data_IF_390812152496
#
_entry.id   IF_390812152496
#
_cell.length_a   1.000
_cell.length_b   1.000
_cell.length_c   1.000
_cell.angle_alpha   90.00
_cell.angle_beta   90.00
_cell.angle_gamma   90.00
#
_symmetry.space_group_name_H-M   'P 1'
#
loop_
_entity.id
_entity.type
_entity.pdbx_description
1 polymer ?
#
# COMPACT_ATOMS: atom_id res chain seq x y z
N UNK A 1 -0.73 3.94 0.57
CA UNK A 1 -1.21 4.57 2.01
C UNK A 1 0.21 5.43 2.58
N UNK A 2 -0.35 6.22 3.74
CA UNK A 2 0.73 6.55 4.71
C UNK A 2 1.41 5.56 5.05
N UNK A 3 2.85 5.74 5.16
CA UNK A 3 3.74 4.93 5.65
C UNK A 3 4.40 3.62 4.74
N UNK A 4 3.84 3.47 3.51
CA UNK A 4 4.07 2.80 2.24
C UNK A 4 5.69 3.15 2.25
N UNK A 5 6.28 2.49 2.09
CA UNK A 5 7.57 2.94 1.30
C UNK A 5 8.23 1.78 0.99
N UNK A 6 9.30 1.92 -0.34
CA UNK A 6 10.34 0.89 -0.77
C UNK A 6 11.69 1.62 -1.39
N UNK A 7 12.53 0.69 -1.10
CA UNK A 7 13.89 0.97 -0.86
C UNK A 7 14.73 0.96 -2.88
N UNK A 8 15.53 2.06 -2.82
CA UNK A 8 15.91 1.70 -3.99
C UNK A 8 17.38 1.53 -3.46
N UNK A 9 17.62 0.33 -4.48
CA UNK A 9 19.09 -0.72 -4.00
C UNK A 9 19.88 -0.62 -5.12
N UNK A 10 21.34 -1.48 -5.27
CA UNK A 10 21.97 -1.18 -5.80
C UNK A 10 21.69 -1.25 -7.67
N UNK A 11 21.15 -2.06 -8.07
CA UNK A 11 20.68 -2.11 -9.02
C UNK A 11 19.84 -0.73 -9.92
N UNK A 12 18.89 -0.11 -9.08
CA UNK A 12 19.05 1.35 -9.40
C UNK A 12 20.24 2.08 -9.94
N UNK A 13 21.60 1.67 -9.39
CA UNK A 13 22.44 2.77 -9.77
C UNK A 13 23.70 2.36 -10.69
N UNK A 14 24.59 3.32 -11.07
CA UNK A 14 25.57 2.64 -11.76
C UNK A 14 26.15 1.24 -11.31
N UNK A 15 26.74 0.38 -11.97
CA UNK A 15 27.34 -0.62 -11.30
C UNK A 15 28.93 -0.19 -9.83
N UNK A 16 28.55 -0.42 -9.17
CA UNK A 16 29.33 -0.68 -8.02
C UNK A 16 29.20 0.54 -7.42
N UNK A 17 28.22 0.90 -7.61
CA UNK A 17 27.88 2.21 -6.99
C UNK A 17 26.60 2.26 -5.40
N UNK A 18 26.05 2.52 -4.88
CA UNK A 18 25.09 2.61 -3.85
C UNK A 18 24.29 3.90 -3.88
N UNK A 19 23.66 4.00 -2.83
CA UNK A 19 22.47 5.13 -2.40
C UNK A 19 23.71 6.43 -1.85
N UNK A 20 24.78 5.38 -1.15
CA UNK A 20 25.80 6.52 -0.27
C UNK A 20 26.36 7.45 -1.49
N UNK A 21 26.37 6.80 -2.43
CA UNK A 21 27.17 7.69 -3.90
C UNK A 21 26.07 8.85 -4.28
N UNK A 22 24.71 8.97 -3.92
CA UNK A 22 23.88 10.09 -4.54
C UNK A 22 23.15 10.80 -3.50
N UNK A 23 22.78 12.18 -4.00
CA UNK A 23 22.04 13.34 -3.28
C UNK A 23 20.34 12.62 -4.14
N UNK A 24 19.44 12.31 -3.36
CA UNK A 24 18.19 12.16 -3.72
C UNK A 24 17.14 13.43 -3.66
N UNK A 25 16.41 13.46 -4.21
CA UNK A 25 15.42 14.51 -4.87
C UNK A 25 13.55 14.04 -5.18
N UNK A 26 12.60 14.38 -4.71
CA UNK A 26 11.67 14.83 -4.95
C UNK A 26 10.83 15.84 -5.03
N UNK A 27 9.89 16.47 -5.57
CA UNK A 27 9.22 17.68 -5.85
C UNK A 27 7.95 17.32 -5.17
N UNK A 28 7.47 16.16 -5.13
CA UNK A 28 5.82 16.03 -4.75
C UNK A 28 5.91 16.71 -2.84
N UNK A 29 5.29 16.69 -2.27
CA UNK A 29 4.98 17.03 -1.09
C UNK A 29 4.28 15.55 -0.05
N UNK A 30 4.12 14.82 -1.01
CA UNK A 30 3.21 13.77 -1.14
C UNK A 30 4.12 12.50 -0.98
N UNK A 31 5.20 12.23 -1.51
CA UNK A 31 6.40 11.34 -1.53
C UNK A 31 8.00 12.30 -1.02
N UNK A 32 8.66 11.32 0.02
CA UNK A 32 10.15 11.43 0.34
C UNK A 32 10.75 10.26 -0.32
N UNK A 33 11.80 11.45 0.05
CA UNK A 33 13.19 10.30 -0.27
C UNK A 33 14.16 10.70 0.36
N UNK A 34 14.86 9.53 1.11
CA UNK A 34 16.01 10.13 2.51
C UNK A 34 17.11 9.60 1.58
N UNK A 35 18.24 9.90 2.91
CA UNK A 35 19.78 9.80 2.06
C UNK A 35 20.08 8.46 1.84
N UNK A 36 19.40 7.80 2.67
CA UNK A 36 19.54 5.99 1.70
C UNK A 36 18.67 5.44 0.74
N UNK A 37 18.30 6.64 -0.07
CA UNK A 37 17.03 6.05 -1.11
C UNK A 37 15.81 5.36 -0.90
N UNK A 38 15.55 5.49 0.73
CA UNK A 38 13.94 5.17 1.15
C UNK A 38 13.02 6.11 0.81
N UNK A 39 12.27 5.71 -0.26
CA UNK A 39 10.67 6.30 -0.68
C UNK A 39 9.85 6.27 -0.07
N UNK A 40 9.70 6.79 0.86
CA UNK A 40 7.82 7.05 1.79
C UNK A 40 6.91 7.92 1.35
N UNK A 41 5.74 7.17 0.98
CA UNK A 41 4.66 7.63 1.25
C UNK A 41 4.14 8.37 2.05
N UNK A 42 3.62 10.07 2.94
CA UNK A 42 3.45 10.84 3.42
C UNK A 42 1.94 10.86 3.44
N UNK A 43 1.17 11.22 2.40
CA UNK A 43 -0.25 11.73 2.34
C UNK A 43 -1.08 11.04 0.85
N UNK A 44 -2.08 11.30 0.85
CA UNK A 44 -2.36 11.56 -0.66
C UNK A 44 -2.35 12.41 -1.64
N UNK A 45 -1.76 12.41 -2.23
CA UNK A 45 -1.39 12.85 -3.50
C UNK A 45 -1.45 12.65 -4.81
N UNK A 46 -0.65 13.45 -6.01
CA UNK A 46 -0.80 13.08 -7.29
C UNK A 46 -0.77 11.42 -7.58
N UNK A 47 -0.92 11.62 -9.00
CA UNK A 47 -0.97 10.25 -9.31
C UNK A 47 0.40 9.59 -10.09
N UNK A 48 1.50 10.54 -9.81
CA UNK A 48 2.73 10.47 -10.44
C UNK A 48 3.32 10.96 -9.88
N UNK A 49 4.50 10.63 -9.60
CA UNK A 49 6.22 11.92 -9.24
C UNK A 49 7.45 11.32 -9.52
N UNK A 50 8.06 12.10 -9.51
CA UNK A 50 9.80 11.59 -10.46
C UNK A 50 10.37 11.78 -8.76
N UNK A 51 11.28 11.06 -8.75
CA UNK A 51 13.23 10.79 -7.93
C UNK A 51 14.28 10.77 -8.28
N UNK A 52 14.13 11.81 -8.59
CA UNK A 52 16.21 11.68 -8.69
C UNK A 52 17.30 11.50 -7.95
N UNK A 53 18.10 10.78 -8.18
CA UNK A 53 19.28 10.60 -7.70
C UNK A 53 20.21 10.80 -8.35
N UNK A 54 21.16 11.87 -8.21
CA UNK A 54 22.04 12.72 -8.75
C UNK A 54 23.60 12.13 -7.99
N UNK A 55 24.58 11.84 -8.93
CA UNK A 55 25.70 11.42 -8.41
C UNK A 55 25.99 12.34 -7.55
N UNK A 56 27.13 12.42 -6.87
CA UNK A 56 27.87 13.06 -5.99
C UNK A 56 29.53 13.64 -6.48
N UNK A 57 29.63 12.48 -6.94
CA UNK A 57 30.75 12.77 -8.10
C UNK A 57 30.75 13.74 -9.31
N UNK A 58 29.47 14.06 -10.12
CA UNK A 58 28.76 14.64 -10.91
C UNK A 58 28.23 13.55 -12.07
N UNK A 59 28.15 13.56 -12.76
CA UNK A 59 27.22 12.82 -14.15
C UNK A 59 26.01 12.96 -14.28
N UNK A 60 25.32 12.08 -15.13
CA UNK A 60 23.89 12.05 -15.17
C UNK A 60 23.17 11.40 -13.98
N UNK A 61 22.23 12.20 -14.13
CA UNK A 61 21.77 12.15 -13.17
C UNK A 61 20.57 10.42 -13.24
N UNK A 62 20.00 9.78 -12.08
CA UNK A 62 19.22 8.77 -12.34
C UNK A 62 17.43 9.62 -12.31
N UNK A 63 16.52 8.50 -12.72
CA UNK A 63 15.00 9.35 -12.69
C UNK A 63 14.16 7.85 -12.66
N UNK A 64 13.53 7.75 -11.69
CA UNK A 64 12.65 7.04 -11.43
C UNK A 64 11.18 7.40 -11.46
N UNK A 65 10.19 6.93 -11.91
CA UNK A 65 8.91 7.48 -12.12
C UNK A 65 7.96 6.72 -11.01
N UNK A 66 7.22 7.42 -10.33
CA UNK A 66 5.97 6.31 -9.12
C UNK A 66 4.71 7.22 -10.26
N UNK A 67 4.23 6.12 -10.03
CA UNK A 67 2.80 5.77 -10.52
C UNK A 67 1.73 5.23 -9.63
N UNK A 68 1.18 5.75 -8.79
CA UNK A 68 -0.22 5.26 -8.19
C UNK A 68 -1.25 5.00 -8.14
N UNK A 69 -1.79 4.31 -8.60
CA UNK A 69 -3.60 4.10 -9.02
C UNK A 69 -4.15 4.37 -8.08
N UNK A 70 -4.33 3.69 -7.06
CA UNK A 70 -5.07 3.98 -5.92
C UNK A 70 -4.53 4.35 -4.51
N UNK A 71 -5.35 5.19 -3.60
CA UNK A 71 -4.81 5.59 -2.27
C UNK A 71 -5.50 4.44 -1.67
N UNK A 72 -4.64 3.84 -0.48
CA UNK A 72 -5.40 2.91 0.26
C UNK A 72 -5.54 3.44 1.62
N UNK A 73 -6.47 3.55 2.80
CA UNK A 73 -6.75 3.92 4.00
C UNK A 73 -7.29 2.84 5.18
N UNK A 74 -6.56 3.14 6.55
CA UNK A 74 -6.84 1.57 6.84
C UNK A 74 -8.05 2.50 8.25
N UNK A 75 -9.09 1.32 8.43
CA UNK A 75 -9.79 1.37 9.83
C UNK A 75 -8.65 1.79 11.69
N UNK A 76 -7.64 1.50 11.81
CA UNK A 76 -6.79 0.91 12.31
C UNK A 76 -7.36 0.36 13.38
N UNK A 77 -7.68 -0.15 14.76
CA UNK A 77 -8.11 -1.12 15.39
C UNK A 77 -9.11 -1.12 15.77
N UNK A 78 -10.38 -0.97 14.40
CA UNK A 78 -11.49 -1.25 14.26
C UNK A 78 -12.06 -2.36 13.64
N UNK A 79 -12.64 -3.49 14.60
CA UNK A 79 -12.54 -4.54 14.06
C UNK A 79 -14.53 -4.85 14.21
N UNK A 80 -14.71 -5.00 13.28
CA UNK A 80 -16.07 -4.81 12.73
C UNK A 80 -17.04 -5.69 11.90
N UNK A 81 -18.51 -5.43 11.86
CA UNK A 81 -19.44 -5.82 11.05
C UNK A 81 -19.02 -5.46 9.52
N UNK A 82 -19.13 -6.39 8.68
CA UNK A 82 -19.64 -6.20 7.42
C UNK A 82 -20.05 -4.35 7.08
N UNK A 83 -21.44 -4.67 7.08
CA UNK A 83 -22.27 -3.41 7.03
C UNK A 83 -21.58 -2.23 7.39
N UNK A 84 -20.92 -2.24 8.67
CA UNK A 84 -19.96 -1.15 9.25
C UNK A 84 -18.82 -0.64 8.73
N UNK A 85 -18.13 -1.76 7.51
CA UNK A 85 -17.00 -2.16 6.73
C UNK A 85 -17.25 -0.92 6.02
N UNK A 86 -18.33 -1.57 5.21
CA UNK A 86 -19.22 -0.73 4.11
C UNK A 86 -19.56 0.80 4.37
N UNK A 87 -20.17 1.26 5.36
CA UNK A 87 -20.50 2.26 5.59
C UNK A 87 -19.28 2.95 6.02
N UNK A 88 -18.21 2.72 6.92
CA UNK A 88 -16.88 3.24 7.03
C UNK A 88 -16.15 3.95 5.94
N UNK A 89 -16.18 2.80 4.58
CA UNK A 89 -15.25 2.92 3.63
C UNK A 89 -16.07 4.56 2.98
N UNK A 90 -17.44 4.00 2.36
CA UNK A 90 -18.46 4.68 2.18
C UNK A 90 -18.86 6.24 2.64
N UNK A 91 -18.83 6.66 3.61
CA UNK A 91 -19.02 8.09 4.47
C UNK A 91 -17.32 8.43 4.42
N UNK A 92 -16.33 7.61 4.28
CA UNK A 92 -15.14 8.76 4.17
C UNK A 92 -14.78 8.38 2.61
N UNK A 93 -15.82 8.56 1.93
CA UNK A 93 -15.17 8.41 0.27
C UNK A 93 -14.47 8.03 -0.28
N UNK A 94 -14.70 6.48 0.40
CA UNK A 94 -13.70 5.14 -0.19
C UNK A 94 -14.58 4.36 -0.55
N UNK A 95 -13.83 3.16 -0.98
CA UNK A 95 -14.79 2.03 -1.54
C UNK A 95 -14.08 0.60 -0.56
N UNK A 96 -15.22 -0.10 -0.17
CA UNK A 96 -14.72 -1.22 0.48
C UNK A 96 -13.96 -2.07 -0.85
N UNK A 97 -12.89 -2.48 -1.16
CA UNK A 97 -12.18 -3.13 -2.16
C UNK A 97 -12.63 -4.89 -2.14
N UNK A 98 -12.87 -4.83 -3.54
CA UNK A 98 -12.91 -6.73 -3.87
C UNK A 98 -11.84 -7.24 -3.29
N UNK A 99 -11.85 -9.35 -3.24
CA UNK A 99 -10.68 -9.36 -2.44
C UNK A 99 -9.89 -9.49 -3.30
N UNK A 100 -9.89 -9.65 -5.12
CA UNK A 100 -8.85 -9.54 -5.86
C UNK A 100 -7.78 -8.29 -6.01
N UNK A 101 -8.54 -6.62 -5.12
CA UNK A 101 -7.92 -5.69 -5.06
C UNK A 101 -6.76 -6.02 -3.29
N UNK A 102 -6.98 -6.70 -2.48
CA UNK A 102 -6.77 -6.79 -1.36
C UNK A 102 -5.18 -8.12 -1.34
N UNK A 103 -6.04 -8.90 -2.50
CA UNK A 103 -5.03 -10.29 -2.81
C UNK A 103 -5.39 -10.76 -4.17
N UNK A 104 -4.51 -10.77 -5.56
CA UNK A 104 -4.83 -11.67 -6.33
C UNK A 104 -4.22 -12.93 -6.76
N UNK A 105 -3.05 -12.76 -5.96
CA UNK A 105 -1.92 -13.79 -6.26
C UNK A 105 -1.30 -14.39 -4.90
N UNK A 106 -0.75 -15.57 -4.78
CA UNK A 106 0.07 -15.50 -3.66
C UNK A 106 1.91 -15.62 -3.93
N UNK A 107 2.19 -14.53 -4.81
CA UNK A 107 3.28 -14.12 -5.19
C UNK A 107 3.89 -12.49 -4.98
N UNK A 108 4.83 -12.09 -4.94
CA UNK A 108 4.84 -10.30 -5.51
C UNK A 108 4.13 -10.23 -6.26
N UNK A 109 3.47 -8.96 -6.53
CA UNK A 109 2.98 -8.45 -7.61
C UNK A 109 2.61 -7.23 -7.49
N UNK A 110 2.19 -6.61 -8.78
CA UNK A 110 1.60 -5.13 -8.81
C UNK A 110 0.04 -5.26 -8.73
N UNK A 111 -1.00 -4.48 -8.24
CA UNK A 111 -2.12 -4.42 -8.75
C UNK A 111 -3.49 -4.63 -7.20
N UNK A 112 -2.43 -5.23 -6.14
CA UNK A 112 -2.90 -5.53 -5.12
C UNK A 112 -2.56 -5.00 -4.29
N UNK A 113 -3.16 -5.13 -2.83
CA UNK A 113 -2.30 -4.20 -1.69
C UNK A 113 -1.41 -5.47 -1.56
N UNK A 114 -1.42 -6.94 -0.65
CA UNK A 114 -1.08 -8.01 -0.14
C UNK A 114 0.35 -8.47 -1.57
N UNK A 115 -0.25 -8.18 -2.20
CA UNK A 115 0.93 -8.31 -3.54
C UNK A 115 2.02 -7.49 -3.52
N UNK A 116 1.44 -6.33 -3.26
CA UNK A 116 2.59 -5.16 -3.78
C UNK A 116 3.64 -5.00 -2.38
N UNK A 117 2.74 -4.76 -0.85
CA UNK A 117 3.13 -5.04 0.10
C UNK A 117 3.91 -5.48 0.84
N UNK A 118 3.35 -6.88 1.21
CA UNK A 118 3.78 -8.29 1.91
C UNK A 118 2.46 -7.96 2.58
N UNK A 119 2.94 -8.73 4.03
CA UNK A 119 2.32 -8.54 5.39
C UNK A 119 2.28 -7.15 5.70
N UNK A 120 1.10 -6.88 6.18
CA UNK A 120 0.48 -5.37 6.35
C UNK A 120 1.07 -4.93 7.72
N UNK A 121 1.29 -5.82 8.77
CA UNK A 121 1.43 -5.53 10.09
C UNK A 121 2.51 -4.88 10.15
N UNK A 122 3.66 -4.92 9.37
CA UNK A 122 5.01 -4.15 9.04
C UNK A 122 4.39 -2.87 9.03
N UNK A 123 3.25 -2.07 8.48
CA UNK A 123 2.64 -0.96 8.87
C UNK A 123 2.43 -0.55 9.48
N UNK A 124 1.64 -0.81 11.09
CA UNK A 124 1.10 -0.95 12.25
C UNK A 124 1.04 0.74 12.66
N UNK A 125 2.38 0.80 12.95
CA UNK A 125 2.38 2.15 13.82
C UNK A 125 1.81 3.26 12.44
N UNK A 126 2.66 3.52 11.59
CA UNK A 126 2.11 4.15 10.55
C UNK A 126 1.04 4.68 9.84
N UNK A 127 0.56 3.38 9.32
CA UNK A 127 -0.94 3.23 8.44
C UNK A 127 -1.82 2.51 9.74
N UNK A 128 -1.73 1.91 10.82
CA UNK A 128 -2.96 1.48 11.62
C UNK A 128 -2.74 -0.38 11.27
N UNK A 129 -2.36 -1.04 10.35
CA UNK A 129 -3.04 -1.84 9.34
C UNK A 129 -2.39 -3.03 10.30
N UNK A 130 -3.26 -4.07 10.29
CA UNK A 130 -3.09 -5.39 11.43
C UNK A 130 -2.57 -6.18 10.48
N UNK A 131 -1.82 -7.43 10.94
CA UNK A 131 -1.87 -9.13 10.38
C UNK A 131 -2.77 -9.79 10.48
N UNK A 132 -4.11 -9.28 9.54
CA UNK A 132 -4.97 -10.13 9.91
C UNK A 132 -6.14 -10.26 9.19
N UNK A 133 -7.47 -10.42 8.91
CA UNK A 133 -7.69 -10.62 8.07
C UNK A 133 -8.71 -9.50 8.00
N UNK A 134 -8.80 -8.85 7.06
CA UNK A 134 -9.65 -7.79 6.01
C UNK A 134 -11.24 -8.08 5.12
N UNK A 135 -12.36 -7.41 5.66
CA UNK A 135 -13.49 -7.24 4.91
C UNK A 135 -12.85 -7.23 3.00
N UNK A 136 -13.78 -7.50 2.19
CA UNK A 136 -13.90 -7.79 0.96
C UNK A 136 -15.25 -7.23 0.31
N UNK A 137 -15.57 -6.42 -0.51
CA UNK A 137 -16.71 -6.64 -1.22
C UNK A 137 -17.59 -7.36 -2.09
N UNK A 138 -16.56 -8.65 -2.22
CA UNK A 138 -16.85 -9.80 -2.99
C UNK A 138 -17.87 -10.79 -1.95
N UNK A 139 -19.03 -10.67 -2.16
CA UNK A 139 -19.83 -11.84 -2.15
C UNK A 139 -19.11 -13.52 -2.37
N UNK A 140 -19.63 -13.94 -1.07
CA UNK A 140 -19.51 -15.61 -1.17
C UNK A 140 -20.79 -15.78 -1.17
N UNK A 141 -21.79 -15.80 -0.24
CA UNK A 141 -23.30 -16.13 -0.64
C UNK A 141 -24.39 -14.93 -0.32
N UNK A 142 -25.76 -15.34 0.18
CA UNK A 142 -26.25 -13.69 0.84
C UNK A 142 -25.82 -13.44 1.95
N UNK A 143 -25.56 -14.53 3.09
CA UNK A 143 -25.71 -13.83 4.87
C UNK A 143 -23.93 -13.82 4.93
N UNK A 144 -22.53 -14.64 3.78
CA UNK A 144 -21.59 -14.20 4.16
C UNK A 144 -20.80 -13.64 2.70
N UNK A 145 -19.26 -13.28 3.46
CA UNK A 145 -18.34 -12.68 2.20
C UNK A 145 -17.42 -12.99 2.49
N UNK A 146 -16.38 -12.65 1.67
CA UNK A 146 -15.10 -13.17 1.19
C UNK A 146 -14.05 -12.26 2.52
N UNK A 147 -13.07 -12.63 2.83
CA UNK A 147 -12.09 -11.98 3.70
C UNK A 147 -11.00 -12.38 2.78
N UNK A 148 -9.72 -11.25 3.43
CA UNK A 148 -8.39 -11.49 2.67
C UNK A 148 -7.61 -11.75 3.86
N UNK A 149 -6.39 -12.02 4.56
CA UNK A 149 -5.66 -12.37 5.40
C UNK A 149 -4.59 -11.26 4.61
N UNK A 150 -4.47 -10.15 5.28
CA UNK A 150 -3.50 -9.42 5.06
C UNK A 150 -2.09 -9.69 5.93
N UNK A 151 -1.97 -10.79 6.37
CA UNK A 151 -0.63 -11.16 6.54
C UNK A 151 -0.11 -12.19 5.71
N UNK A 152 -1.22 -13.41 5.15
CA UNK A 152 -0.63 -14.11 4.07
C UNK A 152 -1.01 -14.45 2.64
N UNK A 153 -2.03 -13.18 2.41
CA UNK A 153 -2.81 -13.06 0.98
C UNK A 153 -3.72 -14.40 1.29
N UNK A 154 -3.79 -15.06 1.86
CA UNK A 154 -5.28 -16.17 2.13
C UNK A 154 -6.36 -15.96 2.23
N UNK A 155 -7.53 -16.77 1.18
CA UNK A 155 -8.80 -15.83 1.44
C UNK A 155 -9.30 -16.91 2.02
N UNK A 156 -10.48 -16.38 2.76
CA UNK A 156 -11.37 -16.80 3.51
C UNK A 156 -13.03 -16.76 3.33
N UNK A 157 -13.91 -17.39 4.62
CA UNK A 157 -15.38 -17.08 4.08
C UNK A 157 -15.89 -16.63 5.36
N UNK A 158 -16.23 -15.50 6.17
CA UNK A 158 -16.89 -14.95 7.19
C UNK A 158 -18.77 -14.86 6.94
N UNK A 159 -19.35 -15.20 7.80
CA UNK A 159 -20.77 -14.32 7.95
C UNK A 159 -20.04 -12.93 8.25
N UNK A 160 -21.80 -12.10 7.67
CA UNK A 160 -21.11 -10.69 7.40
C UNK A 160 -21.78 -10.30 8.86
N UNK A 161 -22.12 -11.09 10.21
CA UNK A 161 -22.34 -10.25 11.33
C UNK A 161 -21.01 -11.07 12.25
N UNK A 162 -20.16 -11.46 11.71
CA UNK A 162 -18.74 -11.52 11.72
C UNK A 162 -17.99 -10.43 12.17
N UNK A 163 -16.69 -10.31 12.72
CA UNK A 163 -15.81 -9.24 12.48
C UNK A 163 -14.20 -9.61 11.98
N UNK A 164 -14.18 -8.73 11.16
CA UNK A 164 -12.84 -8.40 10.47
C UNK A 164 -12.77 -7.40 10.60
N UNK A 165 -11.42 -7.10 10.22
CA UNK A 165 -10.90 -5.41 10.12
C UNK A 165 -11.03 -4.62 8.61
N UNK A 166 -11.34 -3.41 8.15
CA UNK A 166 -11.47 -2.86 7.35
C UNK A 166 -10.62 -1.78 6.23
N UNK A 167 -10.15 -2.29 5.45
CA UNK A 167 -9.19 -1.38 4.67
C UNK A 167 -10.23 -0.90 3.63
N UNK A 168 -10.11 0.29 3.04
CA UNK A 168 -10.89 1.27 1.94
C UNK A 168 -9.71 1.72 0.83
N UNK A 169 -10.27 1.86 -0.02
CA UNK A 169 -9.45 2.44 -1.12
C UNK A 169 -10.42 3.70 -2.04
N UNK A 170 -9.66 4.26 -2.87
CA UNK A 170 -10.05 4.80 -3.88
C UNK A 170 -8.87 5.72 -5.05
N UNK A 171 -9.56 5.44 -6.65
CA UNK A 171 -8.22 5.73 -7.71
C UNK A 171 -8.28 7.31 -7.30
N UNK A 172 -6.99 7.57 -7.91
CA UNK A 172 -6.43 8.96 -8.15
C UNK A 172 -6.24 9.22 -9.67
#
# INVERSE_FOLDING_TARGET
FTGAYYQLNNDNFAPGKTAADYEFSSSASWVDVDATGKVTFKNVGSNWERITATPKSGGPSYVYEIRVKSWWVNSGDAFMIYSLAENFCSSNGYTLPRADHLNHSRSRGIGSLYSEWGDMGHYTTEAGFQSNMYWSSSPANSSEQYVVSLATGDQSVFEKLGFAYATCYKNL
#
